data_IF_026245134614
#
_entry.id   IF_026245134614
#
_cell.length_a   1.000
_cell.length_b   1.000
_cell.length_c   1.000
_cell.angle_alpha   90.00
_cell.angle_beta   90.00
_cell.angle_gamma   90.00
#
_symmetry.space_group_name_H-M   'P 1'
#
loop_
_entity.id
_entity.type
_entity.pdbx_description
1 polymer ?
#
# COMPACT_ATOMS: atom_id res chain seq x y z
N UNK A 1 -22.48 -17.99 -7.63
CA UNK A 1 -21.93 -16.75 -7.11
C UNK A 1 -21.82 -16.98 -5.61
N UNK A 2 -19.73 -17.10 -5.47
CA UNK A 2 -19.19 -17.73 -4.63
C UNK A 2 -18.85 -16.17 -4.05
N UNK A 3 -19.00 -16.16 -2.68
CA UNK A 3 -18.89 -15.89 -1.40
C UNK A 3 -17.99 -16.17 -1.05
N UNK A 4 -16.56 -15.10 -1.40
CA UNK A 4 -15.39 -15.46 -0.95
C UNK A 4 -15.17 -14.72 0.42
N UNK A 5 -15.75 -15.20 1.73
CA UNK A 5 -15.11 -14.44 2.56
C UNK A 5 -13.87 -14.00 2.91
N UNK A 6 -13.59 -12.37 2.72
CA UNK A 6 -12.37 -12.12 2.69
C UNK A 6 -11.64 -11.98 3.72
N UNK A 7 -10.58 -12.62 3.48
CA UNK A 7 -9.75 -12.81 4.49
C UNK A 7 -8.65 -11.35 4.43
N UNK A 8 -8.92 -10.70 5.65
CA UNK A 8 -7.50 -9.71 5.72
C UNK A 8 -6.43 -9.86 5.76
N UNK A 9 -5.77 -9.55 5.30
CA UNK A 9 -4.23 -9.51 5.72
C UNK A 9 -3.54 -7.90 5.98
N UNK A 10 -2.55 -8.14 6.80
CA UNK A 10 -1.78 -7.17 7.37
C UNK A 10 0.19 -7.20 6.77
N UNK A 11 0.04 -6.07 5.80
CA UNK A 11 1.65 -6.41 5.40
C UNK A 11 2.18 -5.15 6.09
N UNK A 12 3.70 -5.44 6.03
CA UNK A 12 4.51 -4.06 6.72
C UNK A 12 5.39 -3.35 5.16
N UNK A 13 5.25 -2.08 4.95
CA UNK A 13 5.33 -1.55 3.92
C UNK A 13 6.99 -1.52 4.17
N UNK A 14 7.80 -1.18 3.33
CA UNK A 14 9.14 -0.61 3.02
C UNK A 14 9.52 0.54 4.50
N UNK A 15 10.47 0.81 4.68
CA UNK A 15 10.65 1.83 5.48
C UNK A 15 10.89 2.93 5.00
N UNK A 16 10.09 4.63 5.43
CA UNK A 16 10.18 5.48 4.63
C UNK A 16 11.26 6.23 4.31
N UNK A 17 11.90 6.89 3.71
CA UNK A 17 12.96 7.03 3.20
C UNK A 17 13.51 8.73 3.86
N UNK A 18 12.08 9.01 4.36
CA UNK A 18 12.45 10.34 5.24
C UNK A 18 12.43 10.91 6.67
N UNK A 19 11.36 9.61 7.28
CA UNK A 19 11.54 9.41 8.73
C UNK A 19 11.85 7.79 9.37
N UNK A 20 12.26 6.88 8.40
CA UNK A 20 13.00 5.49 8.88
C UNK A 20 12.34 4.83 8.97
N UNK A 21 10.69 5.32 9.21
CA UNK A 21 9.46 4.40 10.31
C UNK A 21 8.94 3.42 9.04
N UNK A 22 8.42 2.01 9.14
CA UNK A 22 7.23 1.52 8.64
C UNK A 22 5.52 1.56 8.55
N UNK A 23 5.09 0.97 7.79
CA UNK A 23 3.19 1.51 8.54
C UNK A 23 3.46 -0.01 7.91
N UNK A 24 1.86 -0.70 8.72
CA UNK A 24 1.33 -1.51 8.75
C UNK A 24 0.05 -1.08 7.98
N UNK A 25 -0.36 -2.07 7.01
CA UNK A 25 -1.84 -1.80 5.86
C UNK A 25 -1.94 -3.11 5.83
N UNK A 26 -3.70 -3.07 6.32
CA UNK A 26 -4.71 -4.06 6.12
C UNK A 26 -5.23 -3.99 4.56
N UNK A 27 -4.51 -5.42 3.56
CA UNK A 27 -5.13 -5.88 2.49
C UNK A 27 -6.10 -6.61 2.47
N UNK A 28 -6.86 -7.16 1.46
CA UNK A 28 -7.79 -8.56 1.06
C UNK A 28 -6.55 -9.26 1.27
N UNK A 29 -6.97 -10.52 0.77
CA UNK A 29 -5.95 -11.74 0.69
C UNK A 29 -5.75 -11.29 -0.97
N UNK A 30 -6.13 -11.21 -1.85
CA UNK A 30 -6.19 -11.18 -3.29
C UNK A 30 -5.87 -9.47 -3.68
N UNK A 31 -5.50 -8.82 -3.21
CA UNK A 31 -4.58 -7.26 -3.27
C UNK A 31 -3.47 -7.69 -2.54
N UNK A 32 -3.09 -8.36 -1.45
CA UNK A 32 -1.54 -8.47 -1.38
C UNK A 32 -1.06 -9.73 -2.34
N UNK A 33 -1.82 -10.82 -2.54
CA UNK A 33 -1.27 -11.56 -3.91
C UNK A 33 -1.18 -10.97 -4.98
N UNK A 34 -1.92 -9.83 -5.30
CA UNK A 34 -1.88 -8.86 -6.63
C UNK A 34 -0.76 -8.12 -6.63
N UNK A 35 -0.11 -7.45 -5.36
CA UNK A 35 1.04 -6.95 -5.40
C UNK A 35 2.11 -7.48 -5.05
N UNK A 36 2.50 -9.07 -4.55
CA UNK A 36 2.88 -9.80 -4.85
C UNK A 36 3.93 -10.17 -6.10
N UNK A 37 2.63 -10.55 -6.89
CA UNK A 37 2.57 -10.63 -8.11
C UNK A 37 3.28 -9.62 -9.32
N UNK A 38 3.61 -8.43 -8.82
CA UNK A 38 4.17 -7.46 -9.26
C UNK A 38 3.13 -6.71 -9.89
N UNK A 39 2.04 -6.59 -9.99
CA UNK A 39 0.66 -6.16 -10.59
C UNK A 39 0.75 -4.53 -10.71
N UNK A 40 0.67 -3.40 -11.39
CA UNK A 40 0.60 -1.79 -11.07
C UNK A 40 -0.62 -1.73 -9.84
N UNK A 41 0.25 -1.31 -8.98
CA UNK A 41 -0.58 -1.08 -7.45
C UNK A 41 -1.88 -0.10 -7.97
N UNK A 42 -1.90 0.97 -8.96
CA UNK A 42 -3.22 1.55 -9.55
C UNK A 42 -4.19 0.82 -9.43
N UNK A 43 -4.00 -0.79 -10.78
CA UNK A 43 -4.78 -1.57 -11.27
C UNK A 43 -4.99 -2.67 -10.08
N UNK A 44 -4.42 -2.72 -8.48
CA UNK A 44 -4.88 -3.09 -7.53
C UNK A 44 -5.72 -2.64 -6.62
N UNK A 45 -5.49 -1.13 -6.93
CA UNK A 45 -6.16 -0.30 -5.62
C UNK A 45 -6.18 1.17 -6.36
N UNK A 46 -7.78 1.06 -7.32
CA UNK A 46 -7.70 2.40 -8.34
C UNK A 46 -8.24 3.27 -7.80
N UNK A 47 -9.07 3.04 -6.25
CA UNK A 47 -10.12 3.97 -5.74
C UNK A 47 -9.02 4.57 -4.66
N UNK A 48 -7.82 4.28 -4.12
CA UNK A 48 -6.93 4.87 -3.32
C UNK A 48 -6.35 5.42 -4.08
N UNK A 49 -6.14 6.53 -2.93
CA UNK A 49 -5.38 8.20 -3.43
C UNK A 49 -3.74 7.82 -3.33
N UNK A 50 -3.36 8.83 -4.50
CA UNK A 50 -2.02 8.18 -5.25
C UNK A 50 -1.05 8.77 -4.35
N UNK A 51 -0.67 9.70 -3.35
CA UNK A 51 0.00 9.07 -2.14
C UNK A 51 -0.09 8.10 -1.50
N UNK A 52 -1.56 7.81 -0.77
CA UNK A 52 -1.54 6.71 -0.09
C UNK A 52 -0.77 5.09 -1.10
N UNK A 53 -0.90 5.10 -2.23
CA UNK A 53 -0.22 3.80 -2.77
C UNK A 53 1.34 3.96 -3.34
N UNK A 54 1.31 5.28 -2.98
CA UNK A 54 3.36 5.62 -2.82
C UNK A 54 3.60 4.48 -1.62
N UNK A 55 3.12 4.92 -0.66
CA UNK A 55 3.24 4.29 0.99
C UNK A 55 3.12 2.21 0.77
N UNK A 56 2.71 2.13 -0.57
CA UNK A 56 2.74 0.72 -0.50
C UNK A 56 4.15 0.37 -1.62
N UNK A 57 3.91 1.67 -2.60
CA UNK A 57 5.41 1.64 -3.43
C UNK A 57 6.41 1.25 -3.21
N UNK A 58 7.06 2.72 -1.82
CA UNK A 58 8.20 3.16 -1.80
C UNK A 58 8.51 2.75 0.03
N UNK A 59 7.09 2.91 0.45
CA UNK A 59 7.23 3.31 1.66
C UNK A 59 7.09 4.63 2.56
N UNK A 60 7.15 5.50 1.68
CA UNK A 60 7.13 7.13 1.82
C UNK A 60 5.80 7.00 2.54
N UNK A 61 5.76 7.91 3.43
CA UNK A 61 4.73 8.56 3.99
C UNK A 61 3.84 9.77 3.53
N UNK A 62 2.78 9.56 2.89
CA UNK A 62 2.13 11.02 2.43
C UNK A 62 2.53 11.89 3.38
N UNK A 63 2.88 12.20 4.56
CA UNK A 63 2.84 14.08 5.63
C UNK A 63 4.41 14.14 4.99
N UNK A 64 4.96 12.48 5.16
CA UNK A 64 6.57 12.94 4.68
C UNK A 64 6.77 13.59 3.28
N UNK A 65 6.06 13.04 2.56
CA UNK A 65 6.31 13.65 0.90
C UNK A 65 5.61 15.04 0.88
N UNK A 66 4.95 15.26 1.31
CA UNK A 66 4.22 16.69 1.44
C UNK A 66 5.14 17.82 2.62
N UNK A 67 5.78 16.84 3.73
CA UNK A 67 6.44 17.84 4.18
C UNK A 67 7.94 18.41 3.49
N UNK A 68 8.59 17.24 2.70
CA UNK A 68 9.90 16.97 1.76
C UNK A 68 9.77 18.29 0.29
N UNK A 69 8.51 18.46 -0.29
CA UNK A 69 8.21 18.69 -1.39
C UNK A 69 7.19 19.90 -1.30
N UNK A 70 6.36 19.89 -0.18
CA UNK A 70 5.29 20.71 -0.18
C UNK A 70 5.56 22.39 -0.32
#
# INVERSE_FOLDING_TARGET
MTIRTAGTVTITTRACMFCGKTSAVELTRDQADAIAARTPIQDVLPDVEPATRELLISGTHPSCWAEAFG
#
